data_IF_102555954358
#
_entry.id   IF_102555954358
#
_cell.length_a   1.000
_cell.length_b   1.000
_cell.length_c   1.000
_cell.angle_alpha   90.00
_cell.angle_beta   90.00
_cell.angle_gamma   90.00
#
_symmetry.space_group_name_H-M   'P 1'
#
loop_
_entity.id
_entity.type
_entity.pdbx_description
1 polymer ?
#
# COMPACT_ATOMS: atom_id res chain seq x y z
N UNK A 1 -4.10 -9.26 0.16
CA UNK A 1 -3.18 -8.37 1.45
C UNK A 1 -4.50 -7.32 1.64
N UNK A 2 -4.49 -7.36 3.07
CA UNK A 2 -5.17 -6.02 3.98
C UNK A 2 -4.06 -5.25 4.27
N UNK A 3 -4.38 -4.08 4.20
CA UNK A 3 -3.54 -2.88 5.08
C UNK A 3 -4.42 -2.06 5.57
N UNK A 4 -3.89 -1.56 7.05
CA UNK A 4 -4.59 -0.82 7.85
C UNK A 4 -3.51 0.55 8.35
N UNK A 5 -4.34 1.57 8.10
CA UNK A 5 -3.65 2.44 8.60
C UNK A 5 -4.36 3.43 9.57
N UNK A 6 -3.46 3.79 10.42
CA UNK A 6 -3.85 4.89 11.56
C UNK A 6 -3.04 6.24 10.80
N UNK A 7 -3.80 7.14 11.23
CA UNK A 7 -4.10 8.91 11.03
C UNK A 7 -4.51 9.72 11.52
N UNK A 8 -3.54 11.04 11.87
CA UNK A 8 -4.49 11.89 12.57
C UNK A 8 -5.04 12.79 11.64
N UNK A 9 -5.46 12.79 10.09
CA UNK A 9 -6.39 13.40 8.83
C UNK A 9 -7.58 13.02 9.49
N UNK A 10 -8.30 14.21 9.35
CA UNK A 10 -9.66 14.35 9.37
C UNK A 10 -10.54 14.69 8.33
N UNK A 11 -10.05 15.18 7.06
CA UNK A 11 -10.40 14.95 5.46
C UNK A 11 -9.81 13.60 4.65
N UNK A 12 -10.59 13.29 3.85
CA UNK A 12 -10.03 12.65 2.36
C UNK A 12 -8.76 12.43 2.05
N UNK A 13 -8.14 11.46 2.39
CA UNK A 13 -7.27 11.14 1.89
C UNK A 13 -6.72 9.97 1.01
N UNK A 14 -5.99 10.04 0.02
CA UNK A 14 -5.68 8.96 -1.32
C UNK A 14 -4.60 8.06 -0.56
N UNK A 15 -4.68 6.54 -0.51
CA UNK A 15 -3.26 5.69 -0.26
C UNK A 15 -3.28 4.79 -1.76
N UNK A 16 -2.39 4.49 -1.95
CA UNK A 16 -2.12 3.55 -2.71
C UNK A 16 -1.20 2.49 -2.71
N UNK A 17 -0.89 1.07 -3.20
CA UNK A 17 -0.28 0.12 -2.74
C UNK A 17 0.24 0.09 -3.76
N UNK A 18 2.16 -0.21 -3.87
CA UNK A 18 2.62 -0.54 -4.64
C UNK A 18 3.83 -1.39 -4.10
N UNK A 19 3.93 -2.04 -5.43
CA UNK A 19 5.06 -3.47 -5.81
C UNK A 19 6.38 -2.97 -5.37
N UNK A 20 7.87 -3.42 -4.77
CA UNK A 20 8.70 -2.71 -4.56
C UNK A 20 9.80 -3.87 -5.38
N UNK A 21 9.98 -3.34 -6.57
CA UNK A 21 11.47 -4.19 -7.26
C UNK A 21 12.48 -3.63 -6.54
N UNK A 22 13.57 -4.19 -5.94
CA UNK A 22 14.86 -4.12 -5.51
C UNK A 22 15.73 -3.92 -6.80
N UNK A 23 15.68 -4.56 -7.79
CA UNK A 23 16.39 -3.55 -9.27
C UNK A 23 16.34 -2.67 -9.87
N UNK A 24 15.15 -1.69 -9.36
CA UNK A 24 14.90 -0.55 -9.81
C UNK A 24 13.84 -0.17 -9.43
N UNK A 25 13.46 0.90 -8.70
CA UNK A 25 12.32 1.71 -8.63
C UNK A 25 11.50 2.28 -9.43
N UNK A 26 12.35 2.55 -10.48
CA UNK A 26 11.00 2.78 -11.88
C UNK A 26 10.46 1.46 -12.77
N UNK A 27 10.72 0.63 -11.65
CA UNK A 27 9.49 -0.58 -11.73
C UNK A 27 8.36 -0.84 -11.05
N UNK A 28 8.42 -0.14 -9.92
CA UNK A 28 7.59 -0.31 -8.82
C UNK A 28 6.40 0.14 -9.52
N UNK A 29 5.21 -0.73 -9.66
CA UNK A 29 3.67 -1.14 -10.04
C UNK A 29 3.20 -0.29 -8.90
N UNK A 30 1.81 0.28 -9.82
CA UNK A 30 1.06 0.55 -8.80
C UNK A 30 -0.01 -0.54 -8.53
N UNK A 31 -0.23 -1.53 -7.14
CA UNK A 31 -1.09 -2.67 -7.30
C UNK A 31 -2.68 -1.75 -7.32
N UNK A 32 -3.43 -2.81 -8.49
CA UNK A 32 -4.88 -1.83 -8.36
C UNK A 32 -5.09 -0.35 -8.50
N UNK A 33 -5.64 0.05 -7.67
CA UNK A 33 -6.06 2.04 -7.81
C UNK A 33 -6.10 2.47 -6.55
N UNK A 34 -5.98 4.20 -6.47
CA UNK A 34 -5.84 4.64 -5.08
C UNK A 34 -7.20 4.15 -4.69
N UNK A 35 -7.23 4.26 -3.40
CA UNK A 35 -8.13 3.98 -2.44
C UNK A 35 -8.03 5.96 -1.61
N UNK A 36 -9.49 6.21 -1.49
CA UNK A 36 -9.75 7.31 -0.77
C UNK A 36 -10.63 7.18 0.49
N UNK A 37 -9.82 7.10 2.08
CA UNK A 37 -10.10 7.20 3.33
C UNK A 37 -10.32 8.20 4.00
N UNK A 38 -11.30 8.36 5.00
CA UNK A 38 -11.43 9.37 5.94
C UNK A 38 -10.98 9.02 7.30
N UNK A 39 -9.85 9.51 8.06
CA UNK A 39 -9.53 9.29 9.05
C UNK A 39 -8.74 7.91 8.84
N UNK A 40 -8.11 7.42 8.74
CA UNK A 40 -7.41 5.74 8.11
C UNK A 40 -9.03 4.82 8.59
N UNK A 41 -8.37 3.71 8.12
CA UNK A 41 -8.81 2.53 7.88
C UNK A 41 -8.33 1.18 7.50
N UNK A 42 -9.28 0.24 6.77
CA UNK A 42 -8.46 -1.13 6.16
C UNK A 42 -9.08 -1.27 4.95
N UNK A 43 -8.25 -1.87 4.15
CA UNK A 43 -8.39 -1.92 2.99
C UNK A 43 -8.13 -3.00 2.40
N UNK A 44 -8.31 -3.70 1.28
CA UNK A 44 -7.74 -5.08 0.78
C UNK A 44 -7.38 -5.12 -0.96
N UNK A 45 -6.05 -5.10 -1.31
CA UNK A 45 -5.83 -5.23 -2.37
C UNK A 45 -5.48 -6.60 -2.63
N UNK A 46 -5.16 -7.61 -3.92
CA UNK A 46 -5.06 -8.58 -5.04
C UNK A 46 -3.72 -8.16 -5.38
N UNK A 47 -2.92 -8.75 -4.43
CA UNK A 47 -1.38 -8.45 -4.97
C UNK A 47 -1.18 -10.33 -5.57
N UNK A 48 -2.14 -11.22 -5.89
CA UNK A 48 -1.55 -12.15 -6.25
C UNK A 48 -0.57 -12.38 -7.98
N UNK A 49 -1.17 -11.32 -8.50
CA UNK A 49 -0.16 -11.09 -9.70
C UNK A 49 1.43 -10.27 -9.71
N UNK A 50 1.89 -10.41 -8.20
CA UNK A 50 2.90 -9.62 -8.11
C UNK A 50 3.51 -10.06 -6.60
N UNK A 51 3.21 -11.78 -6.45
CA UNK A 51 4.13 -12.74 -6.06
C UNK A 51 5.15 -13.00 -6.76
N UNK A 52 6.49 -12.94 -6.65
CA UNK A 52 7.81 -13.07 -7.77
C UNK A 52 8.57 -13.35 -6.73
N UNK A 53 9.67 -13.73 -7.57
CA UNK A 53 11.48 -13.36 -7.16
C UNK A 53 11.39 -14.85 -6.92
N UNK A 54 12.97 -15.13 -5.93
CA UNK A 54 12.92 -16.64 -5.58
C UNK A 54 12.53 -16.84 -4.05
N UNK A 55 11.89 -15.82 -3.19
CA UNK A 55 11.39 -16.08 -2.23
C UNK A 55 9.83 -16.12 -2.08
N UNK A 56 9.37 -15.93 -3.38
CA UNK A 56 7.83 -16.42 -4.07
C UNK A 56 7.12 -15.41 -3.00
N UNK A 57 7.26 -14.46 -2.67
CA UNK A 57 6.66 -12.96 -2.19
C UNK A 57 6.55 -11.64 -2.53
N UNK A 58 5.38 -11.19 -2.26
CA UNK A 58 4.83 -9.51 -3.10
C UNK A 58 5.48 -8.64 -1.87
N UNK A 59 6.55 -8.29 -2.64
CA UNK A 59 7.32 -6.56 -1.98
C UNK A 59 6.89 -5.91 -2.35
N UNK A 60 6.04 -5.50 -1.09
CA UNK A 60 5.22 -4.22 -1.28
C UNK A 60 5.23 -3.16 0.35
N UNK A 61 4.69 -1.45 -0.42
CA UNK A 61 4.87 -0.64 0.36
C UNK A 61 3.83 0.78 0.19
N UNK A 62 2.92 1.05 1.12
CA UNK A 62 2.14 2.23 0.42
C UNK A 62 2.31 3.57 0.35
N UNK A 63 2.53 4.06 -0.38
CA UNK A 63 2.22 5.78 -0.66
C UNK A 63 0.52 6.29 -0.46
N UNK A 64 0.99 7.74 0.23
CA UNK A 64 -0.10 8.75 0.48
C UNK A 64 0.14 10.22 -0.01
N UNK A 65 -0.76 10.79 0.11
CA UNK A 65 -0.87 12.16 0.28
C UNK A 65 -1.28 12.66 2.20
N UNK A 66 -0.77 11.30 2.82
CA UNK A 66 -1.56 12.32 3.82
C UNK A 66 -0.32 12.34 5.06
N UNK A 67 0.11 13.35 5.10
CA UNK A 67 1.10 14.15 5.81
C UNK A 67 1.15 13.72 7.54
N UNK A 68 -0.20 12.91 7.99
CA UNK A 68 -0.71 12.76 9.19
C UNK A 68 -0.80 11.13 9.63
N UNK A 69 -0.55 10.20 8.19
CA UNK A 69 -0.31 9.21 8.78
C UNK A 69 0.88 8.65 9.39
N UNK A 70 0.28 7.44 10.23
CA UNK A 70 2.04 7.54 11.24
C UNK A 70 1.89 5.97 11.27
N UNK A 71 0.83 4.96 10.92
CA UNK A 71 1.15 3.50 11.22
C UNK A 71 0.46 2.59 9.97
N UNK A 72 1.01 1.96 8.98
CA UNK A 72 0.44 1.33 8.39
C UNK A 72 1.04 -0.37 8.71
N UNK A 73 -0.01 -1.26 8.70
CA UNK A 73 -0.28 -2.36 9.06
C UNK A 73 -0.16 -3.26 8.10
N UNK A 74 0.42 -4.62 8.04
CA UNK A 74 -0.52 -5.43 6.63
C UNK A 74 -0.31 -6.91 7.34
N UNK A 75 -1.07 -7.38 6.55
CA UNK A 75 -1.71 -9.10 6.60
C UNK A 75 -2.01 -9.59 5.79
N UNK A 76 -1.88 -10.81 5.26
CA UNK A 76 -1.69 -11.84 4.38
C UNK A 76 -2.95 -12.35 4.11
#
# INVERSE_FOLDING_TARGET
MKVCVSTREQGAKLYGLFEYDPGSSANDQQIGTNRKQVAGGCETWDVSGYVDGSNKKAEVYLSTDDSKAHTAKFWD
#
